data_IF_152691946399
#
_entry.id   IF_152691946399
#
_cell.length_a   1.000
_cell.length_b   1.000
_cell.length_c   1.000
_cell.angle_alpha   90.00
_cell.angle_beta   90.00
_cell.angle_gamma   90.00
#
_symmetry.space_group_name_H-M   'P 1'
#
loop_
_entity.id
_entity.type
_entity.pdbx_description
1 polymer ?
#
# COMPACT_ATOMS: atom_id res chain seq x y z
N UNK A 1 -38.27 70.71 -16.53
CA UNK A 1 -38.23 69.09 -16.52
C UNK A 1 -36.75 68.28 -17.44
N UNK A 2 -36.42 67.47 -16.80
CA UNK A 2 -34.54 67.52 -15.93
C UNK A 2 -34.32 66.56 -16.87
N UNK A 3 -33.00 66.28 -16.50
CA UNK A 3 -31.39 66.49 -17.24
C UNK A 3 -31.83 64.40 -16.98
N UNK A 4 -30.98 64.00 -18.19
CA UNK A 4 -29.68 63.08 -18.02
C UNK A 4 -28.78 62.99 -18.76
N UNK A 5 -27.47 63.25 -18.68
CA UNK A 5 -26.39 62.56 -19.66
C UNK A 5 -25.92 61.06 -19.42
N UNK A 6 -25.40 60.05 -19.90
CA UNK A 6 -24.10 59.63 -19.22
C UNK A 6 -23.79 58.24 -20.68
N UNK A 7 -22.68 57.83 -20.73
CA UNK A 7 -21.84 57.90 -21.81
C UNK A 7 -21.29 56.91 -22.52
N UNK A 8 -20.10 56.48 -23.46
CA UNK A 8 -19.82 55.48 -24.64
C UNK A 8 -18.88 54.54 -23.48
N UNK A 9 -19.16 53.42 -23.59
CA UNK A 9 -18.28 52.38 -23.12
C UNK A 9 -17.68 51.43 -24.25
N UNK A 10 -16.20 51.50 -24.69
CA UNK A 10 -14.95 51.05 -24.84
C UNK A 10 -14.70 49.49 -24.47
N UNK A 11 -15.17 48.49 -24.92
CA UNK A 11 -14.29 47.18 -24.50
C UNK A 11 -13.23 47.12 -24.90
N UNK A 12 -12.07 46.50 -24.14
CA UNK A 12 -10.49 46.14 -24.57
C UNK A 12 -11.23 44.94 -24.35
N UNK A 13 -10.65 43.81 -25.53
CA UNK A 13 -10.79 42.28 -25.20
C UNK A 13 -9.12 42.11 -25.14
N UNK A 14 -8.98 41.65 -23.83
CA UNK A 14 -7.90 41.03 -23.35
C UNK A 14 -7.69 39.56 -23.27
N UNK A 15 -6.32 39.37 -23.82
CA UNK A 15 -5.79 37.97 -24.18
C UNK A 15 -5.19 37.18 -23.80
N UNK A 16 -6.07 36.10 -23.07
CA UNK A 16 -5.73 34.78 -21.93
C UNK A 16 -4.86 34.31 -22.38
N UNK A 17 -3.68 34.30 -21.83
CA UNK A 17 -2.45 33.19 -21.43
C UNK A 17 -3.02 31.89 -20.63
N UNK A 18 -3.41 31.01 -21.37
CA UNK A 18 -3.87 29.53 -20.74
C UNK A 18 -2.57 29.12 -20.21
N UNK A 19 -2.69 28.64 -19.03
CA UNK A 19 -1.26 27.73 -18.03
C UNK A 19 -1.66 25.97 -19.01
N UNK A 20 -0.38 25.79 -19.01
CA UNK A 20 0.15 24.10 -19.83
C UNK A 20 0.49 23.91 -18.06
N UNK A 21 -1.10 23.19 -17.88
CA UNK A 21 -1.62 21.67 -16.54
C UNK A 21 -0.50 20.67 -17.10
N UNK A 22 0.50 20.59 -16.15
CA UNK A 22 1.56 18.99 -16.20
C UNK A 22 0.35 18.20 -15.92
N UNK A 23 0.09 17.91 -16.69
CA UNK A 23 -0.66 16.17 -16.42
C UNK A 23 0.04 15.47 -14.78
N UNK A 24 -0.35 15.18 -13.84
CA UNK A 24 0.14 14.50 -12.90
C UNK A 24 0.23 13.24 -13.36
N UNK A 25 1.66 13.01 -13.99
CA UNK A 25 1.92 11.71 -13.98
C UNK A 25 1.95 10.77 -12.51
N UNK A 26 0.58 9.71 -13.12
CA UNK A 26 0.07 8.97 -11.70
C UNK A 26 0.95 8.84 -10.93
N UNK A 27 1.81 9.13 -9.40
CA UNK A 27 1.94 8.51 -8.51
C UNK A 27 1.16 7.57 -8.08
N UNK A 28 1.73 6.17 -8.97
CA UNK A 28 0.78 4.97 -8.08
C UNK A 28 0.88 4.84 -6.79
N UNK A 29 -0.12 4.67 -5.38
CA UNK A 29 0.20 4.85 -4.12
C UNK A 29 0.63 3.88 -3.81
N UNK A 30 2.15 3.56 -3.74
CA UNK A 30 3.00 1.95 -2.80
C UNK A 30 1.55 0.91 -2.33
N UNK A 31 1.96 0.51 -3.24
CA UNK A 31 0.66 -0.99 -3.27
C UNK A 31 0.83 -1.79 -1.56
N UNK A 32 0.51 -2.75 -1.77
CA UNK A 32 0.09 -4.05 -0.06
C UNK A 32 1.38 -5.02 -0.84
N UNK A 33 2.20 -5.26 0.28
CA UNK A 33 3.17 -6.23 -0.20
C UNK A 33 2.79 -7.56 1.07
N UNK A 34 2.53 -8.94 0.29
CA UNK A 34 1.86 -10.08 1.09
C UNK A 34 2.64 -10.72 1.36
N UNK A 35 3.42 -11.17 2.81
CA UNK A 35 3.96 -11.82 3.31
C UNK A 35 3.47 -13.24 3.43
N UNK A 36 3.55 -14.23 3.13
CA UNK A 36 3.24 -15.44 3.68
C UNK A 36 4.31 -16.52 4.10
N UNK A 37 4.29 -16.62 5.41
CA UNK A 37 4.75 -18.24 5.66
C UNK A 37 4.32 -19.41 6.18
N UNK A 38 4.87 -20.54 5.64
CA UNK A 38 4.84 -22.01 4.93
C UNK A 38 5.34 -22.95 6.26
N UNK A 39 4.79 -22.64 7.71
CA UNK A 39 5.21 -23.62 8.62
C UNK A 39 4.79 -24.65 9.30
N UNK A 40 5.11 -25.77 9.53
CA UNK A 40 4.51 -26.37 10.30
C UNK A 40 3.43 -25.77 11.48
N UNK A 41 2.53 -25.90 11.80
CA UNK A 41 1.38 -25.75 12.94
C UNK A 41 1.25 -26.29 13.81
N UNK A 42 1.35 -27.22 13.46
CA UNK A 42 0.97 -28.43 14.15
C UNK A 42 2.03 -29.37 14.48
N UNK A 43 1.66 -30.93 15.23
CA UNK A 43 3.17 -31.60 15.36
C UNK A 43 3.93 -31.40 16.40
N UNK A 44 5.00 -32.21 16.20
CA UNK A 44 6.33 -31.83 17.33
C UNK A 44 7.14 -30.91 17.05
N UNK A 45 7.05 -29.95 15.99
CA UNK A 45 7.88 -28.92 15.45
C UNK A 45 6.71 -27.55 15.98
N UNK A 46 5.36 -27.56 16.39
CA UNK A 46 4.89 -26.29 16.23
C UNK A 46 5.29 -25.45 17.33
N UNK A 47 6.03 -25.94 18.62
CA UNK A 47 6.75 -24.45 19.39
C UNK A 47 7.61 -24.34 19.31
N UNK A 48 8.61 -24.76 17.98
CA UNK A 48 9.59 -24.16 17.49
C UNK A 48 9.39 -22.97 16.18
N UNK A 49 8.07 -23.30 15.52
CA UNK A 49 7.85 -22.43 14.41
C UNK A 49 6.70 -21.61 15.09
N UNK A 50 6.15 -21.46 16.30
CA UNK A 50 5.64 -20.50 17.26
C UNK A 50 6.38 -19.28 17.56
N UNK A 51 7.69 -19.69 17.82
CA UNK A 51 8.97 -19.07 18.32
C UNK A 51 9.17 -17.69 17.00
N UNK A 52 9.20 -18.83 15.86
CA UNK A 52 9.79 -17.64 14.58
C UNK A 52 8.18 -17.05 13.95
N UNK A 53 7.33 -17.65 13.67
CA UNK A 53 6.05 -16.89 13.73
C UNK A 53 6.20 -15.51 14.58
N UNK A 54 6.51 -15.65 15.84
CA UNK A 54 6.28 -14.82 16.98
C UNK A 54 7.74 -13.29 16.39
N UNK A 55 8.90 -13.82 16.23
CA UNK A 55 10.13 -13.06 15.72
C UNK A 55 9.25 -12.68 14.68
N UNK A 56 9.15 -13.25 13.63
CA UNK A 56 8.54 -12.26 12.06
C UNK A 56 7.27 -11.24 12.54
N UNK A 57 6.57 -11.22 13.38
CA UNK A 57 5.34 -10.46 13.84
C UNK A 57 6.11 -9.43 14.80
N UNK A 58 7.11 -9.49 15.65
CA UNK A 58 7.62 -8.73 16.40
C UNK A 58 8.67 -7.60 15.57
N UNK A 59 9.00 -8.29 14.54
CA UNK A 59 10.14 -7.53 13.26
C UNK A 59 9.05 -6.68 12.31
N UNK A 60 7.90 -7.03 12.00
CA UNK A 60 7.07 -6.05 11.39
C UNK A 60 6.19 -5.36 12.27
N UNK A 61 5.55 -5.69 13.70
CA UNK A 61 5.50 -4.40 14.64
C UNK A 61 6.04 -3.29 14.79
N UNK A 62 7.94 -3.59 14.74
CA UNK A 62 8.91 -2.73 15.11
C UNK A 62 9.05 -1.69 13.52
N UNK A 63 8.61 -2.44 12.36
CA UNK A 63 8.38 -1.83 11.67
C UNK A 63 7.41 -1.26 10.77
N UNK A 64 6.53 -1.32 11.84
CA UNK A 64 4.93 -0.23 11.75
C UNK A 64 4.45 -1.35 10.71
N UNK A 65 4.50 -2.19 10.25
CA UNK A 65 3.91 -3.08 8.69
C UNK A 65 4.13 -2.25 7.85
N UNK A 66 5.30 -1.37 7.42
CA UNK A 66 5.90 -0.86 6.66
C UNK A 66 7.11 -0.94 5.92
N UNK A 67 7.05 -1.20 4.78
CA UNK A 67 8.81 -1.28 3.86
C UNK A 67 9.15 -0.21 3.28
N UNK A 68 9.46 1.01 3.23
CA UNK A 68 9.60 2.32 2.21
C UNK A 68 8.16 2.82 2.17
N UNK A 69 7.51 2.90 0.93
CA UNK A 69 5.97 3.33 0.76
C UNK A 69 5.00 2.17 1.32
N UNK A 70 5.19 1.23 1.11
CA UNK A 70 4.70 0.06 0.65
C UNK A 70 3.92 -0.72 2.12
N UNK A 71 2.83 -0.73 2.43
CA UNK A 71 2.23 -1.75 3.71
C UNK A 71 2.65 -2.61 3.59
N UNK A 72 2.90 -3.76 4.65
CA UNK A 72 2.65 -5.11 4.64
C UNK A 72 1.82 -6.04 5.28
N UNK A 73 1.19 -6.59 4.69
CA UNK A 73 0.29 -7.98 5.32
C UNK A 73 0.99 -9.30 5.24
N UNK A 74 0.75 -9.84 6.76
CA UNK A 74 1.27 -11.03 6.98
C UNK A 74 0.70 -12.19 7.09
N UNK A 75 0.52 -13.53 6.77
CA UNK A 75 -0.28 -14.46 6.55
C UNK A 75 0.49 -15.78 7.07
N UNK A 76 0.30 -16.19 8.10
CA UNK A 76 0.78 -17.62 8.60
C UNK A 76 -0.22 -18.85 8.69
N UNK A 77 0.18 -20.10 7.59
CA UNK A 77 -0.21 -20.36 6.75
C UNK A 77 0.45 -22.08 7.26
N UNK A 78 0.04 -23.35 7.27
CA UNK A 78 0.21 -24.16 7.87
C UNK A 78 0.72 -25.63 7.09
N UNK A 79 1.60 -25.30 6.94
CA UNK A 79 2.48 -26.85 5.55
C UNK A 79 2.69 -27.92 6.33
N UNK A 80 1.79 -28.78 7.66
CA UNK A 80 1.83 -29.58 8.29
C UNK A 80 1.95 -31.03 7.29
N UNK A 81 1.98 -31.83 7.03
CA UNK A 81 1.30 -33.18 6.38
C UNK A 81 1.02 -34.08 7.76
N UNK A 82 -0.05 -34.89 7.39
CA UNK A 82 -0.31 -35.91 8.51
C UNK A 82 0.80 -36.97 8.72
N UNK A 83 1.76 -37.00 7.59
CA UNK A 83 2.64 -38.06 7.84
C UNK A 83 4.08 -37.92 8.18
N UNK A 84 4.27 -36.50 8.30
CA UNK A 84 5.90 -35.83 8.03
C UNK A 84 5.27 -34.87 9.40
N UNK A 85 6.19 -34.95 10.16
CA UNK A 85 6.24 -34.19 11.45
C UNK A 85 7.75 -33.07 10.82
N UNK A 86 8.24 -33.16 9.78
CA UNK A 86 9.46 -32.46 9.07
C UNK A 86 8.30 -31.87 8.16
N UNK A 87 8.85 -30.86 7.50
CA UNK A 87 8.79 -29.76 5.96
C UNK A 87 9.46 -30.52 5.14
N UNK A 88 8.91 -30.50 4.21
CA UNK A 88 10.03 -31.08 2.45
C UNK A 88 9.32 -30.00 1.14
N UNK A 89 10.30 -29.52 0.88
CA UNK A 89 9.92 -28.76 -0.97
C UNK A 89 8.95 -28.89 -1.34
N UNK A 90 8.77 -30.41 -1.72
CA UNK A 90 7.46 -30.51 -2.37
C UNK A 90 6.15 -30.66 -2.52
N UNK A 91 6.01 -30.28 -1.15
CA UNK A 91 4.71 -29.63 -0.50
C UNK A 91 4.04 -27.89 -0.58
N UNK A 92 4.86 -27.16 -1.11
CA UNK A 92 5.21 -26.40 -1.42
C UNK A 92 4.64 -25.80 -3.22
#
# INVERSE_FOLDING_TARGET
MPRSRFPVLILFAGLALAPLVGSPLGQQAPGVIKIVSSLPRTGSVKSQTDSIVGGIRLAFEEANWQAGGFRIEYFDWDDATAAAGQWTAEAE
#
